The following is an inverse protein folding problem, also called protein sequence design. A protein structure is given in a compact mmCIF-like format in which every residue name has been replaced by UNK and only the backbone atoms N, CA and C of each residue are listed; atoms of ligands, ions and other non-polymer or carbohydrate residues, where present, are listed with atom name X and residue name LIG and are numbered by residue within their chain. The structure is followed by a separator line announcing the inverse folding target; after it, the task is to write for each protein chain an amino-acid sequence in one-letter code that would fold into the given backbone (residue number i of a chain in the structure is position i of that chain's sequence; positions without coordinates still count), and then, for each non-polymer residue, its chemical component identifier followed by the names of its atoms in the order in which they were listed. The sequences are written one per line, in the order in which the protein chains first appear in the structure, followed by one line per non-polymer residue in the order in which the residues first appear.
data_IF_834910186916
#
_entry.id   IF_834910186916
#
_cell.length_a   1.000
_cell.length_b   1.000
_cell.length_c   1.000
_cell.angle_alpha   90.00
_cell.angle_beta   90.00
_cell.angle_gamma   90.00
#
_symmetry.space_group_name_H-M   'P 1'
#
loop_
_entity.id
_entity.type
_entity.pdbx_description
1 polymer ?
#
# COMPACT_ATOMS: atom_id res chain seq x y z
N UNK A 1 -25.51 -21.63 1.34
CA UNK A 1 -25.16 -20.67 2.84
C UNK A 1 -24.88 -19.18 2.58
N UNK A 2 -25.87 -18.20 2.38
CA UNK A 2 -25.78 -17.03 2.05
C UNK A 2 -24.08 -16.34 3.40
N UNK A 3 -23.40 -15.45 2.57
CA UNK A 3 -21.99 -15.03 2.88
C UNK A 3 -22.83 -13.18 3.66
N UNK A 4 -22.87 -13.08 4.28
CA UNK A 4 -23.64 -11.89 4.69
C UNK A 4 -22.52 -10.53 4.79
N UNK A 5 -21.36 -10.72 4.75
CA UNK A 5 -20.28 -9.99 4.44
C UNK A 5 -19.19 -9.86 3.57
N UNK A 6 -19.18 -8.94 2.73
CA UNK A 6 -17.72 -9.49 1.44
C UNK A 6 -16.58 -9.45 2.37
N UNK A 7 -16.08 -10.30 2.21
CA UNK A 7 -14.39 -10.32 2.30
C UNK A 7 -13.35 -10.13 0.96
N UNK A 8 -13.35 -9.46 0.40
CA UNK A 8 -12.29 -9.61 -1.02
C UNK A 8 -11.00 -10.29 -0.76
N UNK A 9 -10.59 -10.51 0.46
CA UNK A 9 -8.94 -10.91 0.33
C UNK A 9 -8.96 -12.51 0.72
N UNK A 10 -9.68 -13.82 -0.31
CA UNK A 10 -9.79 -14.92 -0.40
C UNK A 10 -8.38 -14.68 -1.10
N UNK A 11 -7.02 -14.54 -0.62
CA UNK A 11 -5.86 -15.01 -0.98
C UNK A 11 -5.00 -13.49 -1.74
N UNK A 12 -5.07 -12.55 -1.53
CA UNK A 12 -4.47 -11.30 -2.69
C UNK A 12 -3.35 -11.17 -2.47
N UNK A 13 -2.82 -10.79 -3.84
CA UNK A 13 -1.34 -10.62 -4.04
C UNK A 13 -0.94 -9.49 -3.79
N UNK A 14 -0.09 -9.02 -3.09
CA UNK A 14 0.69 -7.83 -2.75
C UNK A 14 1.87 -7.30 -3.40
N UNK A 15 1.85 -6.51 -3.63
CA UNK A 15 3.43 -6.35 -4.56
C UNK A 15 4.04 -5.13 -3.56
N UNK A 16 5.26 -5.56 -2.55
CA UNK A 16 5.81 -4.68 -2.24
C UNK A 16 7.11 -4.04 -2.59
N UNK A 17 7.04 -2.84 -2.78
CA UNK A 17 8.15 -1.76 -3.23
C UNK A 17 9.06 -1.13 -2.64
N UNK A 18 10.40 -1.61 -2.11
CA UNK A 18 11.45 -0.29 -1.46
C UNK A 18 11.31 -1.39 0.05
N UNK A 19 12.03 -0.61 0.95
CA UNK A 19 13.40 -0.93 2.11
C UNK A 19 12.80 -0.12 3.56
N UNK A 20 12.91 -0.90 4.55
CA UNK A 20 12.61 -0.59 5.62
C UNK A 20 11.72 -1.06 6.56
N UNK A 21 12.13 -1.50 8.04
CA UNK A 21 11.36 -1.92 8.71
C UNK A 21 9.99 -1.78 9.01
N UNK A 22 8.94 -0.15 8.88
CA UNK A 22 8.08 0.18 8.59
C UNK A 22 7.04 -0.73 7.23
N UNK A 23 7.57 -1.07 6.14
CA UNK A 23 7.53 -1.60 5.02
C UNK A 23 7.59 -3.06 5.11
N UNK A 24 8.20 -3.72 6.03
CA UNK A 24 8.49 -5.09 6.67
C UNK A 24 7.49 -5.44 7.88
N UNK A 25 6.98 -4.17 8.39
CA UNK A 25 5.96 -3.94 9.25
C UNK A 25 4.67 -4.47 8.54
N UNK A 26 4.25 -3.75 7.68
CA UNK A 26 3.01 -3.45 7.01
C UNK A 26 2.95 -4.94 5.93
N UNK A 27 4.25 -5.03 5.57
CA UNK A 27 4.08 -6.44 4.58
C UNK A 27 3.92 -7.67 5.48
N UNK A 28 3.99 -7.56 6.56
CA UNK A 28 4.25 -8.85 7.93
C UNK A 28 2.35 -8.91 7.90
N UNK A 29 2.23 -7.71 8.56
CA UNK A 29 0.69 -7.53 9.04
C UNK A 29 -0.14 -8.10 7.67
N UNK A 30 -0.26 -7.59 6.35
CA UNK A 30 -0.88 -7.97 5.45
C UNK A 30 -0.95 -9.41 4.92
N UNK A 31 0.65 -10.05 5.05
CA UNK A 31 0.53 -11.49 5.09
C UNK A 31 -0.52 -12.31 6.28
N UNK A 32 -0.08 -11.53 7.05
CA UNK A 32 -1.01 -11.89 8.52
C UNK A 32 -2.49 -12.01 7.96
N UNK A 33 -2.94 -11.50 7.81
CA UNK A 33 -4.15 -10.89 7.00
C UNK A 33 -4.49 -12.10 6.04
N UNK A 34 -3.68 -12.75 5.49
CA UNK A 34 -3.76 -13.83 3.94
C UNK A 34 -3.31 -13.27 2.80
N UNK A 35 -2.29 -11.97 2.78
CA UNK A 35 -1.97 -12.07 1.55
C UNK A 35 -0.61 -12.27 1.31
N UNK A 36 -0.65 -13.26 -0.22
CA UNK A 36 0.35 -13.56 -0.53
C UNK A 36 1.83 -12.42 -0.99
N UNK A 37 2.59 -12.09 -0.57
CA UNK A 37 3.40 -11.51 -0.78
C UNK A 37 4.52 -11.50 -1.80
N UNK A 38 4.97 -10.62 -2.91
CA UNK A 38 5.27 -10.07 -3.95
C UNK A 38 6.53 -9.16 -3.68
N UNK A 39 7.78 -9.06 -4.54
CA UNK A 39 8.89 -8.08 -4.19
C UNK A 39 9.06 -7.76 -5.58
N UNK A 40 8.78 -6.40 -5.56
CA UNK A 40 8.98 -5.50 -6.58
C UNK A 40 10.42 -4.59 -7.04
N UNK A 41 10.72 -4.77 -8.15
CA UNK A 41 11.98 -3.80 -7.90
C UNK A 41 11.48 -2.16 -7.92
N UNK A 42 12.51 -1.40 -7.08
CA UNK A 42 12.49 -0.18 -7.18
C UNK A 42 12.66 0.19 -8.54
N UNK A 43 11.68 1.48 -9.25
CA UNK A 43 11.66 1.49 -10.95
C UNK A 43 11.24 2.59 -11.09
N UNK A 44 11.67 3.85 -11.84
CA UNK A 44 10.71 5.18 -12.25
C UNK A 44 10.19 4.40 -13.96
N UNK A 45 10.06 2.99 -14.59
CA UNK A 45 9.56 2.75 -15.46
C UNK A 45 8.29 2.19 -15.15
N UNK A 46 6.91 2.56 -15.82
CA UNK A 46 5.74 2.31 -15.47
C UNK A 46 5.99 0.71 -15.66
N UNK A 47 6.79 0.08 -17.28
CA UNK A 47 6.56 -1.02 -18.30
C UNK A 47 7.56 -2.07 -16.92
N UNK A 48 8.35 -1.49 -16.92
CA UNK A 48 9.15 -2.95 -15.63
C UNK A 48 8.46 -2.61 -14.56
N UNK A 49 7.52 -1.92 -13.69
CA UNK A 49 6.26 -1.95 -12.83
C UNK A 49 5.97 -2.97 -13.36
N UNK A 50 4.98 -2.80 -14.54
CA UNK A 50 4.05 -3.62 -14.63
C UNK A 50 4.15 -5.14 -14.81
N UNK A 51 5.92 -5.39 -15.90
CA UNK A 51 6.44 -6.95 -15.84
C UNK A 51 6.28 -6.92 -14.30
N UNK A 52 6.39 -6.15 -13.47
CA UNK A 52 6.70 -6.59 -11.92
C UNK A 52 5.29 -7.62 -11.70
N UNK A 53 4.36 -6.41 -11.48
CA UNK A 53 2.69 -6.89 -11.26
C UNK A 53 2.53 -8.57 -11.58
N UNK A 54 2.82 -8.23 -13.00
CA UNK A 54 2.35 -9.70 -14.22
C UNK A 54 3.55 -10.65 -13.24
N UNK A 55 4.49 -10.74 -13.17
CA UNK A 55 4.80 -11.60 -12.90
C UNK A 55 4.72 -12.33 -11.65
N UNK A 56 4.58 -11.49 -10.37
CA UNK A 56 3.77 -12.01 -8.96
C UNK A 56 2.20 -12.77 -8.83
N UNK A 57 1.72 -11.81 -10.03
CA UNK A 57 0.22 -12.34 -10.23
C UNK A 57 0.59 -13.79 -10.62
N UNK A 58 1.71 -14.32 -11.35
CA UNK A 58 1.39 -15.51 -12.85
C UNK A 58 2.12 -16.47 -11.24
N UNK A 59 2.95 -16.17 -10.46
CA UNK A 59 3.79 -16.49 -9.14
C UNK A 59 2.35 -17.18 -8.49
N UNK A 60 1.88 -16.71 -8.03
CA UNK A 60 0.84 -16.25 -7.08
C UNK A 60 -0.49 -17.35 -7.90
N UNK A 61 -0.85 -17.13 -9.13
CA UNK A 61 -1.89 -17.65 -9.52
C UNK A 61 -2.93 -17.65 -9.35
N UNK A 62 -3.14 -16.00 -8.87
CA UNK A 62 -3.91 -15.15 -8.20
C UNK A 62 -4.16 -13.25 -8.38
N UNK A 63 -4.48 -12.83 -9.01
CA UNK A 63 -4.23 -11.28 -9.34
C UNK A 63 -3.70 -10.64 -7.70
N UNK A 64 -3.31 -9.46 -8.52
CA UNK A 64 -2.26 -8.51 -7.44
C UNK A 64 -3.50 -7.50 -7.36
N UNK A 65 -3.84 -7.27 -6.30
CA UNK A 65 -4.76 -6.30 -5.59
C UNK A 65 -4.40 -5.47 -4.56
N UNK A 66 -3.11 -5.39 -3.87
CA UNK A 66 -2.34 -4.59 -3.25
C UNK A 66 -0.86 -4.38 -4.11
N UNK A 67 -1.09 -2.80 -3.70
CA UNK A 67 0.57 -2.55 -4.07
C UNK A 67 0.91 -1.35 -2.61
N UNK A 68 2.14 -2.02 -1.96
CA UNK A 68 2.59 -1.62 -1.27
C UNK A 68 3.98 -0.81 -1.26
N UNK A 69 4.28 0.61 -0.88
CA UNK A 69 4.75 1.17 -1.31
C UNK A 69 6.05 1.89 -0.29
N UNK A 70 6.74 1.94 -0.20
CA UNK A 70 7.76 3.06 0.77
C UNK A 70 9.06 3.17 0.41
N UNK A 71 9.60 4.36 -0.39
CA UNK A 71 10.53 4.76 -0.81
C UNK A 71 11.41 5.61 -0.15
N UNK A 72 11.53 5.47 1.39
CA UNK A 72 12.02 6.31 1.94
C UNK A 72 12.30 7.57 1.57
N UNK A 73 11.28 8.75 1.16
CA UNK A 73 11.42 10.23 0.40
C UNK A 73 11.47 10.05 -1.17
N UNK A 74 11.33 8.56 -1.86
CA UNK A 74 11.74 8.81 -3.46
C UNK A 74 10.17 8.61 -3.77
N UNK A 75 9.34 9.60 -4.79
CA UNK A 75 8.23 9.13 -4.65
C UNK A 75 8.49 8.53 -6.31
N UNK A 76 9.24 8.59 -7.08
CA UNK A 76 9.35 8.38 -8.38
C UNK A 76 8.69 6.58 -9.32
N UNK A 77 9.39 5.51 -7.64
CA UNK A 77 8.19 4.45 -8.03
C UNK A 77 7.87 3.92 -7.82
N UNK A 78 6.84 5.13 -6.91
CA UNK A 78 5.49 5.46 -6.36
C UNK A 78 4.32 5.92 -7.86
N UNK A 79 4.93 6.72 -8.15
CA UNK A 79 4.03 7.42 -9.39
C UNK A 79 4.17 6.22 -10.91
N UNK A 80 5.70 5.23 -11.09
CA UNK A 80 5.86 4.07 -12.30
C UNK A 80 4.55 3.25 -11.94
N UNK A 81 4.57 2.44 -10.90
CA UNK A 81 4.19 1.50 -10.00
C UNK A 81 1.87 2.35 -10.21
N UNK A 82 1.83 3.45 -9.50
CA UNK A 82 0.63 3.71 -9.52
C UNK A 82 -0.08 3.85 -10.99
N UNK A 83 0.91 3.89 -12.15
CA UNK A 83 0.17 3.81 -13.45
C UNK A 83 -0.03 2.62 -14.24
N UNK A 84 1.38 1.78 -13.52
CA UNK A 84 1.31 0.71 -14.34
C UNK A 84 0.08 -0.32 -13.79
N UNK A 85 -0.31 -0.15 -12.37
CA UNK A 85 -1.28 -0.38 -11.62
C UNK A 85 -2.60 -0.18 -12.05
N UNK A 86 -3.48 0.75 -12.29
CA UNK A 86 -4.28 1.49 -13.39
C UNK A 86 -4.52 0.40 -13.88
N UNK A 87 -3.49 0.58 -15.17
CA UNK A 87 -3.99 0.29 -16.45
C UNK A 87 -4.13 -1.37 -15.99
N UNK A 88 -3.20 -2.25 -15.68
CA UNK A 88 -3.38 -3.82 -14.75
C UNK A 88 -4.64 -3.40 -14.28
N UNK A 89 -5.50 -2.74 -13.28
CA UNK A 89 -6.71 -3.25 -12.84
C UNK A 89 -7.55 -3.00 -13.76
N UNK A 90 -7.40 -1.78 -14.95
CA UNK A 90 -8.55 -1.87 -15.46
C UNK A 90 -8.61 -2.61 -16.53
N UNK A 91 -7.70 -3.32 -17.37
CA UNK A 91 -7.49 -4.65 -18.09
C UNK A 91 -7.99 -6.03 -17.39
N UNK A 92 -8.33 -6.06 -16.24
CA UNK A 92 -8.52 -7.09 -15.23
C UNK A 92 -10.10 -7.09 -14.83
N UNK A 93 -10.68 -5.61 -14.82
CA UNK A 93 -11.79 -4.98 -13.85
C UNK A 93 -11.80 -5.39 -12.99
N UNK A 94 -10.83 -5.41 -12.07
CA UNK A 94 -10.43 -5.68 -10.85
C UNK A 94 -10.43 -4.07 -10.01
N UNK A 95 -10.64 -4.20 -8.16
CA UNK A 95 -10.59 -3.20 -7.49
C UNK A 95 -9.34 -3.41 -6.98
N UNK A 96 -8.18 -2.93 -6.81
CA UNK A 96 -7.10 -2.42 -5.94
C UNK A 96 -6.69 -1.23 -4.93
N UNK A 97 -5.98 -1.92 -3.71
CA UNK A 97 -5.68 -0.78 -2.93
C UNK A 97 -4.10 -0.27 -3.42
N UNK A 98 -3.69 1.13 -3.39
CA UNK A 98 -2.22 1.57 -3.21
C UNK A 98 -1.86 1.90 -1.99
N UNK A 99 -0.94 1.78 -1.30
CA UNK A 99 -0.86 2.28 0.06
C UNK A 99 0.72 2.99 -0.13
N UNK A 100 0.79 4.26 0.63
CA UNK A 100 2.50 5.14 0.00
C UNK A 100 2.66 4.67 1.93
N UNK A 101 3.79 4.36 2.14
CA UNK A 101 4.28 4.60 3.30
C UNK A 101 5.61 5.53 3.33
N UNK A 102 5.33 6.70 4.55
CA UNK A 102 6.43 7.58 4.28
C UNK A 102 6.39 8.48 2.97
N UNK A 103 5.41 8.96 1.91
CA UNK A 103 5.31 9.85 1.33
C UNK A 103 6.29 11.69 1.49
N UNK A 104 7.59 11.65 0.68
CA UNK A 104 8.21 13.00 1.05
C UNK A 104 7.92 13.89 0.26
N UNK A 105 7.36 15.02 0.53
CA UNK A 105 7.05 16.31 -0.36
C UNK A 105 5.78 16.65 -0.46
N UNK A 106 5.73 18.26 -0.73
CA UNK A 106 4.52 19.26 -0.50
C UNK A 106 3.44 19.00 -0.83
N UNK A 107 3.26 17.69 -1.45
CA UNK A 107 1.90 17.62 -2.63
C UNK A 107 1.48 16.18 -2.41
N UNK A 108 1.81 15.17 -1.38
CA UNK A 108 1.21 14.17 -1.21
C UNK A 108 -0.21 14.12 -1.68
N UNK A 109 -1.05 14.80 -1.18
CA UNK A 109 -2.58 14.86 -1.52
C UNK A 109 -2.25 15.33 -3.18
N UNK A 110 -2.45 15.49 -3.68
CA UNK A 110 -2.26 15.95 -5.14
C UNK A 110 -1.63 14.70 -6.14
N UNK A 111 -0.41 13.70 -5.16
CA UNK A 111 -0.17 12.40 -5.92
C UNK A 111 -1.46 11.56 -5.67
N UNK A 112 -1.90 11.67 -4.53
CA UNK A 112 -3.24 10.58 -3.87
C UNK A 112 -4.44 10.98 -4.71
N UNK A 113 -4.40 12.13 -5.11
CA UNK A 113 -5.29 11.94 -5.78
C UNK A 113 -5.46 11.75 -7.43
N UNK A 114 -4.11 12.01 -8.21
CA UNK A 114 -3.71 11.39 -9.59
C UNK A 114 -3.71 10.09 -9.46
N UNK A 115 -2.88 9.01 -8.66
CA UNK A 115 -2.77 7.72 -8.50
C UNK A 115 -4.27 7.14 -8.32
N UNK A 116 -5.06 8.07 -7.36
CA UNK A 116 -6.69 7.75 -7.22
C UNK A 116 -7.43 7.23 -8.46
N UNK A 117 -8.55 6.09 -8.73
CA UNK A 117 -9.12 6.02 -9.73
C UNK A 117 -10.45 5.21 -9.15
N UNK A 118 -11.42 5.28 -10.74
CA UNK A 118 -12.59 4.42 -10.45
C UNK A 118 -12.52 2.96 -9.36
N UNK A 119 -11.26 2.50 -9.81
CA UNK A 119 -10.83 1.10 -9.38
C UNK A 119 -9.80 1.23 -8.78
N UNK A 120 -9.48 1.99 -8.27
CA UNK A 120 -8.08 2.15 -7.84
C UNK A 120 -8.32 3.40 -6.20
N UNK A 121 -8.40 2.45 -5.29
CA UNK A 121 -8.10 3.46 -3.80
C UNK A 121 -6.58 3.78 -3.59
N UNK A 122 -6.11 4.93 -3.44
CA UNK A 122 -4.78 5.16 -3.16
C UNK A 122 -4.73 5.94 -1.79
N UNK A 123 -4.23 5.61 -0.32
CA UNK A 123 -3.80 6.17 0.30
C UNK A 123 -2.41 5.80 1.30
N UNK A 124 -2.34 7.17 1.76
CA UNK A 124 -0.80 7.22 2.44
C UNK A 124 -1.46 6.90 4.00
N UNK A 125 0.44 6.30 4.59
CA UNK A 125 0.33 6.16 6.01
C UNK A 125 1.20 7.39 6.29
N UNK A 126 1.48 8.27 6.83
CA UNK A 126 2.57 9.27 7.30
C UNK A 126 3.00 8.59 8.86
N UNK A 127 4.52 8.56 8.42
CA UNK A 127 5.41 7.89 9.59
C UNK A 127 6.59 8.25 10.10
N UNK A 128 7.13 8.15 11.25
CA UNK A 128 8.94 8.79 10.60
C UNK A 128 9.26 6.86 11.37
N UNK A 129 8.72 5.96 11.18
CA UNK A 129 9.00 4.41 12.07
C UNK A 129 9.47 3.97 10.63
N UNK A 130 9.44 4.19 9.24
CA UNK A 130 9.57 3.44 8.01
C UNK A 130 11.28 2.68 8.20
N UNK A 131 12.30 3.65 9.33
CA UNK A 131 13.58 2.64 9.08
C UNK A 131 13.88 2.26 10.77
N UNK A 132 12.57 2.37 11.30
CA UNK A 132 12.96 1.37 12.84
C UNK A 132 12.17 1.90 14.03
N UNK A 133 11.80 1.47 14.80
CA UNK A 133 10.97 1.77 15.77
C UNK A 133 10.31 1.25 16.32
N UNK A 134 9.32 1.98 17.83
CA UNK A 134 9.17 0.45 19.02
C UNK A 134 8.33 -0.08 18.21
N UNK A 135 8.36 -1.44 18.65
CA UNK A 135 7.77 -2.60 18.10
C UNK A 135 6.36 -2.21 18.48
N UNK A 136 5.33 -1.68 18.94
CA UNK A 136 4.62 -1.44 19.27
C UNK A 136 3.63 -0.44 18.08
N UNK A 137 4.79 0.02 17.66
CA UNK A 137 4.55 1.53 16.40
C UNK A 137 4.83 0.87 15.34
N UNK A 138 5.50 -0.05 15.00
CA UNK A 138 5.20 -0.79 13.81
C UNK A 138 4.19 -1.84 13.56
N UNK A 139 3.91 -2.77 14.74
CA UNK A 139 2.90 -3.01 14.40
C UNK A 139 1.16 -2.43 14.64
N UNK A 140 1.42 -1.21 14.83
CA UNK A 140 -0.01 -0.22 14.46
C UNK A 140 0.07 0.25 13.11
N UNK A 141 1.74 0.40 12.92
CA UNK A 141 1.94 1.02 11.39
C UNK A 141 1.25 -0.36 10.30
N UNK A 142 1.51 -1.75 10.81
CA UNK A 142 1.05 -2.64 9.89
C UNK A 142 -0.27 -2.82 9.79
N UNK A 143 -1.26 -2.45 11.32
CA UNK A 143 -2.69 -2.64 11.57
C UNK A 143 -3.43 -2.21 10.93
N UNK A 144 -2.54 -0.70 10.31
CA UNK A 144 -3.22 0.47 9.62
C UNK A 144 -3.18 0.12 8.31
N UNK A 145 -1.90 -0.32 7.57
CA UNK A 145 -2.03 -0.94 6.56
C UNK A 145 -3.02 -1.80 5.79
N UNK A 146 -2.99 -3.02 6.82
CA UNK A 146 -4.34 -4.19 6.65
C UNK A 146 -5.59 -3.72 6.73
N UNK A 147 -5.93 -2.47 7.54
CA UNK A 147 -6.71 -1.33 7.63
C UNK A 147 -7.60 -0.90 6.15
N UNK A 148 -6.41 -0.14 5.70
CA UNK A 148 -6.75 0.60 4.39
C UNK A 148 -6.91 0.07 3.13
N UNK A 149 -5.87 -1.14 3.15
CA UNK A 149 -6.50 -2.36 2.09
C UNK A 149 -7.78 -2.89 2.53
N UNK A 150 -8.35 -2.89 3.58
CA UNK A 150 -9.38 -3.96 3.63
C UNK A 150 -10.91 -2.99 2.95
N UNK A 151 -11.74 -4.18 3.09
CA UNK A 151 -13.12 -3.63 2.79
C UNK A 151 -13.89 -2.75 3.96
N UNK A 152 -13.10 -2.70 5.03
CA UNK A 152 -13.61 -1.71 6.19
C UNK A 152 -13.30 -0.64 5.87
N UNK A 153 -12.51 0.05 4.93
CA UNK A 153 -11.94 1.40 4.16
C UNK A 153 -12.27 0.85 2.80
N UNK A 154 -13.72 0.57 2.38
CA UNK A 154 -13.79 0.87 0.94
C UNK A 154 -13.96 2.25 0.52
N UNK A 155 -14.31 3.40 1.28
CA UNK A 155 -14.68 4.46 1.16
C UNK A 155 -13.63 5.55 1.71
N UNK A 156 -12.73 4.86 2.03
CA UNK A 156 -11.23 5.62 2.47
C UNK A 156 -10.48 5.86 1.27
N UNK A 157 -10.23 6.40 0.72
CA UNK A 157 -9.38 7.10 -0.73
C UNK A 157 -8.61 8.37 -0.61
N UNK A 158 -7.36 8.99 -1.05
CA UNK A 158 -7.03 10.37 -1.00
C UNK A 158 -6.34 10.42 0.54
N UNK A 159 -6.50 10.16 1.22
CA UNK A 159 -6.63 9.63 2.74
C UNK A 159 -4.84 9.86 2.99
N UNK A 160 -4.25 10.79 4.05
CA UNK A 160 -2.90 10.71 4.65
C UNK A 160 -3.04 10.49 5.95
N UNK A 161 -2.79 9.29 6.84
CA UNK A 161 -3.30 9.17 8.17
C UNK A 161 -1.89 8.87 9.01
N UNK A 162 -1.74 9.27 10.27
CA UNK A 162 -0.52 9.31 10.78
C UNK A 162 -0.51 8.08 11.66
N UNK A 163 0.35 7.29 12.24
CA UNK A 163 0.73 6.89 13.28
C UNK A 163 1.55 7.13 14.56
N UNK A 164 1.93 8.12 14.42
CA UNK A 164 2.66 9.08 14.97
C UNK A 164 2.24 10.31 15.71
N UNK A 165 1.16 10.66 15.84
CA UNK A 165 0.31 11.81 16.09
C UNK A 165 0.78 12.05 17.59
N UNK A 166 0.66 10.64 18.13
CA UNK A 166 0.43 10.84 19.74
C UNK A 166 1.68 11.42 20.43
N UNK A 167 2.81 10.84 19.32
CA UNK A 167 4.15 11.43 19.88
C UNK A 167 4.13 12.45 19.87
N UNK A 168 4.15 12.97 18.98
CA UNK A 168 3.96 14.88 18.79
C UNK A 168 3.22 15.73 19.65
N UNK A 169 2.13 14.93 20.29
CA UNK A 169 1.85 15.60 21.58
C UNK A 169 2.47 15.58 23.10
N UNK A 170 3.31 14.75 23.32
CA UNK A 170 4.00 14.41 24.47
C UNK A 170 5.24 15.74 24.33
N UNK A 171 5.21 17.03 23.57
CA UNK A 171 6.35 17.96 23.54
C UNK A 171 5.50 19.52 23.96
N UNK A 172 4.97 19.17 24.93
CA UNK A 172 4.09 20.35 25.72
C UNK A 172 5.25 21.90 26.06
N UNK A 173 5.24 22.85 25.72
CA UNK A 173 4.20 23.39 26.83
C UNK A 173 3.23 23.53 27.03
#
# INVERSE_FOLDING_TARGET
MSRTVPSWLDDPVCVVVGHGDGVEAAAHELAAAGATIARGPITSDPAAALGAIEAAEKAARDPVTIVLHASGGQDVAATAYGKAFTVYLENRELNGAFLLLEPAGTDVRQALVELSGPRLRANAIATNYAYGGPLKKLRALGALAAYLASDYAAYVYGACLGVDRSDCQQGHP
#
